data_IF_109017347457
#
_entry.id   IF_109017347457
#
_cell.length_a   1.000
_cell.length_b   1.000
_cell.length_c   1.000
_cell.angle_alpha   90.00
_cell.angle_beta   90.00
_cell.angle_gamma   90.00
#
_symmetry.space_group_name_H-M   'P 1'
#
loop_
_entity.id
_entity.type
_entity.pdbx_description
1 polymer ?
#
# COMPACT_ATOMS: atom_id res chain seq x y z
N UNK A 1 -13.33 -21.95 5.15
CA UNK A 1 -11.86 -21.01 4.94
C UNK A 1 -11.50 -21.69 3.63
N UNK A 2 -12.03 -19.94 2.75
CA UNK A 2 -11.17 -20.13 1.61
C UNK A 2 -10.14 -19.44 1.65
N UNK A 3 -9.12 -19.66 0.54
CA UNK A 3 -7.50 -19.04 0.86
C UNK A 3 -7.66 -18.05 -0.92
N UNK A 4 -7.53 -16.72 -0.40
CA UNK A 4 -7.56 -15.92 -1.09
C UNK A 4 -6.66 -15.20 -1.68
N UNK A 5 -5.90 -15.86 -2.42
CA UNK A 5 -4.57 -15.72 -3.10
C UNK A 5 -4.74 -13.60 -3.98
N UNK A 6 -4.25 -12.36 -3.72
CA UNK A 6 -4.58 -11.56 -4.10
C UNK A 6 -3.14 -10.96 -4.73
N UNK A 7 -3.26 -9.59 -5.34
CA UNK A 7 -2.25 -8.93 -5.88
C UNK A 7 -3.32 -7.26 -6.30
N UNK A 8 -2.33 -6.80 -6.16
CA UNK A 8 -2.65 -4.61 -6.50
C UNK A 8 -1.91 -3.85 -7.69
N UNK A 9 -3.00 -3.45 -8.16
CA UNK A 9 -1.95 -2.60 -8.76
C UNK A 9 -2.51 -0.74 -8.20
N UNK A 10 -1.46 0.27 -8.56
CA UNK A 10 -1.40 1.17 -7.77
C UNK A 10 -1.21 1.93 -8.89
N UNK A 11 -2.14 3.24 -8.51
CA UNK A 11 -1.64 4.66 -9.11
C UNK A 11 -0.35 5.49 -8.48
N UNK A 12 0.53 5.51 -8.72
CA UNK A 12 1.75 5.21 -8.40
C UNK A 12 1.65 7.12 -8.16
N UNK A 13 2.57 7.34 -7.09
CA UNK A 13 2.46 8.85 -6.57
C UNK A 13 3.62 9.39 -7.55
N UNK A 14 3.52 10.68 -8.03
CA UNK A 14 4.32 11.60 -8.77
C UNK A 14 5.37 11.81 -7.17
N UNK A 15 6.43 11.70 -7.76
CA UNK A 15 8.03 11.94 -6.71
C UNK A 15 7.53 13.11 -6.08
N UNK A 16 7.61 12.64 -4.62
CA UNK A 16 7.60 13.63 -3.32
C UNK A 16 6.48 14.55 -3.09
N UNK A 17 5.14 13.90 -3.83
CA UNK A 17 3.98 14.58 -3.61
C UNK A 17 3.10 13.47 -2.35
N UNK A 18 2.34 14.08 -1.39
CA UNK A 18 1.44 14.09 -0.50
C UNK A 18 -0.06 12.97 -0.51
N UNK A 19 0.04 12.88 -1.62
CA UNK A 19 -1.24 12.22 -2.18
C UNK A 19 -0.53 10.40 -2.18
N UNK A 20 -1.51 9.79 -1.38
CA UNK A 20 -1.88 8.40 -1.31
C UNK A 20 -1.01 7.69 -2.38
N UNK A 21 -0.90 6.25 -2.72
CA UNK A 21 -0.94 5.55 -3.71
C UNK A 21 -2.33 4.97 -3.94
N UNK A 22 -2.92 5.20 -4.78
CA UNK A 22 -4.77 4.53 -4.79
C UNK A 22 -4.50 2.58 -5.62
N UNK A 23 -4.83 2.08 -5.28
CA UNK A 23 -5.46 0.69 -5.72
C UNK A 23 -6.06 1.50 -6.88
N UNK A 24 -5.91 0.71 -8.01
CA UNK A 24 -6.08 0.89 -9.68
C UNK A 24 -6.66 -0.31 -9.84
N UNK A 25 -6.57 -1.21 -9.42
CA UNK A 25 -6.87 -2.96 -9.94
C UNK A 25 -6.85 -3.89 -8.57
N UNK A 26 -8.19 -4.22 -8.41
CA UNK A 26 -7.75 -5.74 -7.72
C UNK A 26 -8.16 -7.00 -8.41
N UNK A 27 -6.86 -8.05 -8.17
CA UNK A 27 -7.08 -9.16 -8.63
C UNK A 27 -7.07 -10.05 -7.74
N UNK A 28 -8.15 -11.27 -7.84
CA UNK A 28 -7.86 -12.47 -6.54
C UNK A 28 -8.19 -13.33 -7.49
N UNK A 29 -7.72 -14.88 -6.94
CA UNK A 29 -7.90 -15.93 -7.07
C UNK A 29 -8.41 -16.91 -6.21
N UNK A 30 -9.39 -17.29 -5.56
CA UNK A 30 -10.41 -17.85 -4.50
C UNK A 30 -9.71 -19.74 -4.49
N UNK A 31 -9.49 -20.44 -3.54
CA UNK A 31 -9.24 -21.62 -3.66
C UNK A 31 -9.44 -22.47 -2.47
N UNK A 32 -9.99 -23.58 -2.62
CA UNK A 32 -10.55 -24.40 -1.39
C UNK A 32 -9.35 -25.08 -0.68
N UNK A 33 -9.93 -25.73 0.19
CA UNK A 33 -8.99 -26.51 0.87
C UNK A 33 -8.32 -27.43 0.20
N UNK A 34 -8.00 -28.06 -0.67
CA UNK A 34 -7.90 -28.75 -1.97
C UNK A 34 -6.90 -27.80 -2.77
N UNK A 35 -6.73 -26.72 -2.62
CA UNK A 35 -6.00 -25.80 -3.35
C UNK A 35 -6.76 -25.49 -4.97
N UNK A 36 -7.84 -26.40 -5.22
CA UNK A 36 -8.53 -25.65 -6.40
C UNK A 36 -9.39 -24.56 -6.44
N UNK A 37 -8.86 -24.09 -7.67
CA UNK A 37 -9.45 -22.84 -8.15
C UNK A 37 -10.88 -22.70 -8.17
N UNK A 38 -11.72 -22.06 -7.20
CA UNK A 38 -13.40 -22.32 -7.25
C UNK A 38 -14.00 -21.22 -7.77
N UNK A 39 -12.76 -19.81 -7.64
CA UNK A 39 -13.74 -18.50 -8.34
C UNK A 39 -12.46 -17.65 -8.49
N UNK A 40 -12.76 -16.68 -9.52
CA UNK A 40 -11.72 -15.47 -9.71
C UNK A 40 -12.42 -14.41 -9.65
N UNK A 41 -11.97 -13.22 -8.96
CA UNK A 41 -11.75 -11.71 -8.69
C UNK A 41 -11.08 -10.79 -9.64
N UNK A 42 -11.80 -9.96 -10.78
CA UNK A 42 -10.72 -8.82 -11.05
C UNK A 42 -11.58 -7.86 -11.13
N UNK A 43 -11.55 -6.70 -10.75
CA UNK A 43 -11.97 -5.21 -10.62
C UNK A 43 -11.00 -3.86 -10.87
N UNK A 44 -11.96 -3.39 -11.84
CA UNK A 44 -10.74 -1.71 -11.77
C UNK A 44 -11.14 -0.53 -11.05
N UNK A 45 -10.42 0.28 -11.02
CA UNK A 45 -11.05 1.08 -10.00
C UNK A 45 -10.71 2.22 -10.10
N UNK A 46 -11.45 3.49 -10.31
CA UNK A 46 -11.34 5.10 -10.20
C UNK A 46 -11.17 5.45 -9.27
N UNK A 47 -9.40 6.10 -10.15
CA UNK A 47 -8.64 7.13 -9.05
C UNK A 47 -9.57 8.47 -8.79
N UNK A 48 -9.45 8.89 -7.64
CA UNK A 48 -9.82 9.77 -6.98
C UNK A 48 -8.63 10.82 -7.24
N UNK A 49 -7.14 10.65 -7.38
CA UNK A 49 -6.50 11.68 -7.88
C UNK A 49 -5.85 11.38 -9.07
N UNK A 50 -4.78 12.37 -9.94
CA UNK A 50 -4.42 12.54 -11.34
C UNK A 50 -3.83 11.30 -11.33
N UNK A 51 -3.97 10.54 -12.38
CA UNK A 51 -3.17 8.82 -13.12
C UNK A 51 -2.01 9.57 -13.27
N UNK A 52 -1.16 9.01 -13.00
CA UNK A 52 0.34 8.84 -13.67
C UNK A 52 0.49 7.82 -14.88
N UNK A 53 0.47 8.35 -15.95
CA UNK A 53 0.76 7.44 -17.29
C UNK A 53 2.14 6.82 -17.10
N UNK A 54 3.17 6.49 -15.97
CA UNK A 54 3.58 5.25 -16.07
C UNK A 54 2.62 4.01 -15.66
N UNK A 55 1.96 4.54 -14.41
CA UNK A 55 1.34 3.41 -14.07
C UNK A 55 0.46 2.57 -15.16
N UNK A 56 -0.39 3.63 -15.61
CA UNK A 56 -1.08 2.51 -16.97
C UNK A 56 -0.38 2.18 -18.02
N UNK A 57 0.65 2.31 -18.32
CA UNK A 57 1.80 2.07 -19.02
C UNK A 57 2.47 0.48 -18.68
N UNK A 58 2.49 0.93 -17.02
CA UNK A 58 3.38 -0.54 -16.67
C UNK A 58 2.11 -1.43 -16.26
N UNK A 59 0.95 -1.35 -15.94
CA UNK A 59 -0.16 -2.16 -15.57
C UNK A 59 -0.78 -2.61 -16.86
N UNK A 60 -0.74 -1.79 -18.04
CA UNK A 60 -0.95 -2.20 -19.09
C UNK A 60 -2.57 -1.96 -19.78
N UNK A 61 -3.06 -0.70 -18.36
CA UNK A 61 -4.68 -0.36 -18.22
C UNK A 61 -4.95 0.92 -18.90
N UNK A 62 -5.96 0.97 -20.09
CA UNK A 62 -6.22 2.10 -20.36
C UNK A 62 -6.84 3.15 -19.80
N UNK A 63 -6.47 4.34 -19.61
CA UNK A 63 -7.42 5.67 -18.93
C UNK A 63 -8.84 5.58 -18.83
N UNK A 64 -9.25 5.13 -20.14
CA UNK A 64 -10.66 4.98 -20.38
C UNK A 64 -11.58 4.19 -19.33
N UNK A 65 -10.64 3.08 -19.17
CA UNK A 65 -11.38 1.69 -18.76
C UNK A 65 -11.55 2.53 -17.04
N UNK A 66 -9.98 3.02 -16.40
CA UNK A 66 -10.24 3.21 -14.71
C UNK A 66 -11.51 5.05 -14.74
N UNK A 67 -11.55 5.57 -15.40
CA UNK A 67 -12.49 6.12 -15.71
C UNK A 67 -14.34 5.69 -15.49
N UNK A 68 -14.42 4.68 -16.41
CA UNK A 68 -15.79 4.44 -16.23
C UNK A 68 -15.83 3.18 -15.28
N UNK A 69 -15.08 2.51 -14.35
CA UNK A 69 -14.77 1.71 -13.04
C UNK A 69 -15.78 2.08 -12.33
N UNK A 70 -15.87 1.48 -11.24
CA UNK A 70 -16.47 1.93 -10.14
C UNK A 70 -15.60 2.58 -8.63
N UNK A 71 -16.20 3.45 -8.11
CA UNK A 71 -14.86 3.87 -6.89
C UNK A 71 -14.87 2.62 -5.79
N UNK A 72 -13.46 2.72 -5.34
CA UNK A 72 -13.16 2.01 -3.86
C UNK A 72 -13.93 1.19 -3.35
N UNK A 73 -14.77 1.99 -2.51
CA UNK A 73 -15.50 1.61 -1.68
C UNK A 73 -16.40 0.35 -2.29
N UNK A 74 -17.10 0.66 -3.43
CA UNK A 74 -17.77 -0.12 -3.75
C UNK A 74 -17.33 -1.52 -4.38
N UNK A 75 -16.04 -1.29 -4.86
CA UNK A 75 -15.16 -2.84 -5.53
C UNK A 75 -14.72 -3.07 -4.19
N UNK A 76 -14.51 -2.83 -2.88
CA UNK A 76 -14.05 -3.08 -1.93
C UNK A 76 -15.02 -4.07 -1.34
N UNK A 77 -16.54 -3.45 -1.38
CA UNK A 77 -17.15 -4.30 -0.87
C UNK A 77 -17.41 -5.74 -1.52
N UNK A 78 -17.70 -5.48 -2.58
CA UNK A 78 -17.56 -6.83 -3.61
C UNK A 78 -16.49 -7.66 -3.43
N UNK A 79 -15.03 -7.37 -3.23
CA UNK A 79 -14.60 -7.89 -2.92
C UNK A 79 -14.34 -8.62 -1.46
N UNK A 80 -14.78 -8.27 -0.68
CA UNK A 80 -15.08 -8.87 0.59
C UNK A 80 -16.30 -9.84 0.78
N UNK A 81 -17.24 -9.24 -0.30
CA UNK A 81 -18.17 -10.04 -0.25
C UNK A 81 -17.92 -11.91 -1.34
N UNK A 82 -16.86 -11.31 -2.32
CA UNK A 82 -16.18 -12.73 -2.41
C UNK A 82 -15.08 -13.18 -1.73
N UNK A 83 -14.62 -12.78 -0.72
CA UNK A 83 -14.02 -13.33 0.28
C UNK A 83 -15.12 -14.41 1.17
N UNK A 84 -15.87 -13.85 1.77
CA UNK A 84 -16.58 -14.80 2.32
C UNK A 84 -16.49 -15.04 3.62
N UNK A 85 -17.49 -15.30 4.64
CA UNK A 85 -17.28 -15.23 6.18
C UNK A 85 -15.78 -15.53 6.35
N UNK A 86 -15.13 -16.99 5.96
CA UNK A 86 -14.08 -17.85 7.10
C UNK A 86 -13.18 -17.48 5.87
N UNK A 87 -12.04 -16.91 5.51
CA UNK A 87 -10.49 -17.21 4.68
C UNK A 87 -9.05 -16.41 5.23
N UNK A 88 -8.36 -16.86 4.69
CA UNK A 88 -7.26 -16.08 4.87
C UNK A 88 -6.98 -15.09 3.32
N UNK A 89 -6.37 -14.30 3.44
CA UNK A 89 -5.41 -13.72 2.08
C UNK A 89 -4.08 -13.80 1.87
N UNK A 90 -3.77 -14.13 0.84
CA UNK A 90 -2.15 -14.13 0.36
C UNK A 90 -1.94 -13.15 -0.79
N UNK A 91 -0.97 -12.20 -0.29
CA UNK A 91 0.06 -11.65 -1.32
C UNK A 91 1.14 -11.74 -1.31
N UNK A 92 1.73 -11.26 -2.62
CA UNK A 92 3.71 -11.32 -2.75
C UNK A 92 3.78 -10.48 -2.68
N UNK A 93 4.08 -10.30 -0.79
CA UNK A 93 4.68 -8.93 -0.31
C UNK A 93 3.66 -8.41 0.45
N UNK A 94 4.16 -7.86 2.08
CA UNK A 94 3.26 -6.96 2.72
C UNK A 94 3.05 -5.44 2.24
N UNK A 95 3.88 -5.10 1.20
CA UNK A 95 3.21 -4.19 0.70
C UNK A 95 1.82 -3.63 -0.25
N UNK A 96 1.47 -5.05 -0.86
CA UNK A 96 -0.09 -4.88 -0.93
C UNK A 96 -1.21 -4.99 0.19
N UNK A 97 -0.83 -5.28 1.80
CA UNK A 97 -1.65 -5.36 2.96
C UNK A 97 -1.26 -3.62 3.08
N UNK A 98 -0.38 -3.69 3.05
CA UNK A 98 0.01 -1.96 3.94
C UNK A 98 -0.61 -0.88 2.64
N UNK A 99 -0.59 -0.83 1.65
CA UNK A 99 -1.60 0.11 0.45
C UNK A 99 -3.30 -0.72 0.80
N UNK A 100 -3.33 -1.35 1.20
CA UNK A 100 -4.97 -1.54 1.18
C UNK A 100 -5.43 -1.64 2.40
N UNK A 101 -4.90 -1.18 3.48
CA UNK A 101 -4.81 -0.37 5.36
C UNK A 101 -5.14 1.15 4.64
N UNK A 102 -3.99 1.88 3.98
CA UNK A 102 -3.91 2.85 3.55
C UNK A 102 -5.41 3.29 2.52
N UNK A 103 -5.44 2.86 1.65
CA UNK A 103 -6.89 3.19 1.26
C UNK A 103 -7.99 2.85 1.55
N UNK A 104 -8.34 1.98 2.37
CA UNK A 104 -9.32 2.00 3.42
C UNK A 104 -9.26 2.66 4.46
N UNK A 105 -8.06 3.94 4.78
CA UNK A 105 -8.21 4.49 5.89
C UNK A 105 -8.14 5.85 4.92
N UNK A 106 -7.85 6.22 3.32
CA UNK A 106 -8.25 7.41 2.60
C UNK A 106 -9.82 7.11 2.53
N UNK A 107 -10.38 6.34 2.25
CA UNK A 107 -11.42 6.13 2.11
C UNK A 107 -12.95 6.14 3.26
N UNK A 108 -12.03 6.06 4.69
CA UNK A 108 -12.57 5.77 5.77
C UNK A 108 -13.62 4.76 5.97
N UNK A 109 -13.16 3.33 5.69
CA UNK A 109 -13.61 2.19 5.44
C UNK A 109 -13.06 1.22 6.71
N UNK A 110 -14.13 0.51 7.48
CA UNK A 110 -13.41 -0.45 7.88
C UNK A 110 -12.09 -1.51 7.96
N UNK A 111 -11.05 -2.16 8.40
CA UNK A 111 -10.20 -2.45 7.91
C UNK A 111 -10.01 -3.88 8.93
N UNK A 112 -11.17 -4.01 9.42
CA UNK A 112 -11.21 -5.27 10.66
C UNK A 112 -10.79 -6.50 10.13
N UNK A 113 -11.41 -6.75 8.58
CA UNK A 113 -11.39 -8.05 7.85
C UNK A 113 -10.32 -8.51 7.51
N UNK A 114 -9.14 -7.32 7.49
CA UNK A 114 -7.86 -7.40 6.88
C UNK A 114 -7.08 -8.05 8.40
N UNK A 115 -7.21 -8.74 8.89
CA UNK A 115 -6.98 -9.92 10.19
C UNK A 115 -5.83 -11.13 9.55
N UNK A 116 -6.06 -11.66 8.66
CA UNK A 116 -5.29 -13.01 8.50
C UNK A 116 -4.83 -12.78 6.94
N UNK A 117 -3.93 -12.32 7.10
CA UNK A 117 -3.13 -11.73 6.01
C UNK A 117 -1.32 -12.31 6.00
N UNK A 118 -0.83 -13.22 4.72
CA UNK A 118 -0.11 -14.24 4.76
C UNK A 118 0.69 -13.24 3.83
N UNK A 119 2.18 -13.25 4.42
CA UNK A 119 3.20 -12.23 3.09
C UNK A 119 3.81 -13.80 2.09
N UNK A 120 3.52 -14.11 1.18
CA UNK A 120 4.39 -15.28 0.37
C UNK A 120 5.86 -15.09 0.26
N UNK A 121 6.35 -13.99 0.36
CA UNK A 121 7.33 -13.77 -0.04
C UNK A 121 8.69 -14.34 1.20
N UNK A 122 7.65 -14.26 2.54
CA UNK A 122 7.89 -15.17 3.79
C UNK A 122 8.84 -16.55 3.56
N UNK A 123 7.73 -17.22 2.55
CA UNK A 123 8.11 -18.74 1.55
C UNK A 123 9.03 -19.13 0.74
N UNK A 124 9.30 -17.91 -0.17
CA UNK A 124 9.95 -17.37 -1.46
C UNK A 124 11.29 -16.81 -1.39
N UNK A 125 12.15 -17.08 -1.85
CA UNK A 125 13.70 -15.48 -2.25
C UNK A 125 12.95 -14.98 -3.74
N UNK A 126 12.99 -13.99 -3.53
CA UNK A 126 12.66 -12.59 -4.87
C UNK A 126 11.74 -12.43 -5.12
N UNK A 127 11.52 -11.81 -6.34
CA UNK A 127 10.07 -11.25 -7.01
C UNK A 127 8.87 -12.66 -7.52
N UNK A 128 7.94 -12.20 -7.81
CA UNK A 128 6.94 -13.87 -8.21
C UNK A 128 7.65 -14.05 -9.26
N UNK A 129 7.93 -13.49 -10.48
CA UNK A 129 8.27 -13.76 -11.41
C UNK A 129 9.73 -14.99 -11.55
N UNK A 130 10.78 -14.51 -10.32
CA UNK A 130 11.77 -15.10 -10.14
C UNK A 130 11.73 -16.32 -9.65
N UNK A 131 10.38 -16.81 -8.99
CA UNK A 131 9.98 -17.57 -7.67
C UNK A 131 9.27 -18.74 -8.47
N UNK A 132 8.71 -17.88 -9.78
CA UNK A 132 7.80 -18.88 -10.83
C UNK A 132 9.22 -19.90 -11.54
N UNK A 133 10.47 -19.03 -11.84
CA UNK A 133 11.47 -19.25 -13.12
C UNK A 133 12.06 -20.40 -12.15
N UNK A 134 12.49 -20.02 -10.71
CA UNK A 134 12.91 -20.94 -9.75
C UNK A 134 12.59 -22.64 -9.78
N UNK A 135 11.22 -22.83 -9.33
CA UNK A 135 10.71 -23.66 -9.27
C UNK A 135 9.68 -24.40 -10.68
N UNK A 136 10.12 -23.61 -11.96
CA UNK A 136 9.91 -24.59 -13.70
C UNK A 136 8.60 -23.98 -13.31
N UNK A 137 7.76 -23.29 -12.85
CA UNK A 137 6.19 -22.66 -13.78
C UNK A 137 6.22 -21.94 -14.48
N UNK A 138 5.15 -21.79 -15.82
CA UNK A 138 5.13 -20.90 -16.47
C UNK A 138 4.26 -20.17 -16.03
N UNK A 139 5.02 -18.64 -16.03
CA UNK A 139 3.58 -17.58 -15.95
C UNK A 139 2.68 -17.43 -16.73
N UNK A 140 1.59 -16.60 -16.23
CA UNK A 140 0.24 -16.64 -16.99
C UNK A 140 0.33 -15.52 -16.97
N UNK A 141 -0.24 -15.50 -18.12
CA UNK A 141 -1.17 -14.24 -18.23
C UNK A 141 0.02 -13.10 -18.69
N UNK A 142 -0.88 -11.63 -18.63
CA UNK A 142 -0.03 -10.45 -19.08
C UNK A 142 1.39 -9.90 -17.31
N UNK A 143 2.27 -9.96 -17.29
CA UNK A 143 2.75 -9.08 -16.04
C UNK A 143 2.53 -7.71 -15.81
N UNK A 144 2.08 -7.98 -14.71
CA UNK A 144 1.68 -6.23 -13.82
C UNK A 144 0.02 -6.17 -14.33
N UNK A 145 -0.73 -7.12 -14.39
CA UNK A 145 -1.62 -7.87 -14.53
C UNK A 145 -2.23 -8.42 -13.12
N UNK A 146 -3.48 -7.69 -11.96
CA UNK A 146 -3.10 -7.45 -10.52
C UNK A 146 -4.43 -9.38 -10.71
N UNK A 147 -5.04 -9.63 -11.89
CA UNK A 147 -5.22 -10.92 -11.73
C UNK A 147 -4.43 -11.97 -11.92
N UNK A 148 -3.39 -11.80 -13.30
CA UNK A 148 -2.99 -12.68 -13.56
C UNK A 148 -1.54 -12.87 -12.26
N UNK A 149 -0.86 -12.25 -11.65
CA UNK A 149 0.01 -12.23 -10.98
C UNK A 149 -0.65 -12.98 -9.71
N UNK A 150 -2.25 -12.81 -9.69
CA UNK A 150 -2.91 -13.61 -8.47
C UNK A 150 -3.02 -15.15 -8.62
N UNK A 151 -3.08 -15.02 -9.72
CA UNK A 151 -3.01 -16.51 -10.94
C UNK A 151 -1.30 -17.41 -10.68
N UNK A 152 -1.11 -16.81 -11.01
CA UNK A 152 1.05 -16.96 -10.81
C UNK A 152 1.56 -17.38 -9.41
N UNK A 153 1.24 -16.18 -8.19
CA UNK A 153 1.01 -16.57 -7.04
C UNK A 153 0.12 -17.45 -6.78
N UNK A 154 -0.61 -17.95 -6.85
CA UNK A 154 -1.51 -19.20 -6.54
C UNK A 154 -0.51 -20.01 -7.48
N UNK A 155 0.11 -20.79 -8.25
CA UNK A 155 0.40 -21.73 -8.97
C UNK A 155 1.94 -22.11 -7.15
N UNK A 156 2.53 -21.00 -7.02
CA UNK A 156 3.37 -21.07 -5.89
C UNK A 156 2.67 -21.96 -4.81
N UNK A 157 1.49 -21.44 -4.23
CA UNK A 157 0.86 -21.44 -2.85
C UNK A 157 0.66 -22.87 -3.22
N UNK A 158 -0.13 -23.84 -4.20
CA UNK A 158 0.18 -25.20 -4.14
C UNK A 158 0.85 -25.83 -4.36
N UNK A 159 2.81 -25.39 -4.21
CA UNK A 159 4.19 -26.13 -4.07
C UNK A 159 4.37 -26.01 -2.97
N UNK A 160 3.28 -25.66 -2.04
CA UNK A 160 3.49 -25.15 -0.49
C UNK A 160 2.42 -25.44 0.09
N UNK A 161 1.94 -26.37 0.44
CA UNK A 161 0.99 -26.80 1.33
C UNK A 161 0.71 -26.01 2.76
N UNK A 162 2.19 -26.29 3.52
CA UNK A 162 2.31 -25.66 4.36
C UNK A 162 1.67 -24.31 4.77
N UNK A 163 2.38 -23.22 3.93
CA UNK A 163 1.66 -22.10 3.37
C UNK A 163 0.43 -21.98 4.59
N UNK A 164 -0.75 -22.87 4.22
CA UNK A 164 -1.91 -22.55 4.73
C UNK A 164 -2.13 -22.81 6.24
N UNK A 165 -0.96 -23.46 7.24
CA UNK A 165 -1.30 -23.66 7.95
C UNK A 165 -0.31 -22.37 8.71
N UNK A 166 0.22 -21.25 8.43
CA UNK A 166 0.92 -20.40 8.64
C UNK A 166 0.31 -19.14 9.44
N UNK A 167 0.25 -19.01 10.92
CA UNK A 167 -0.29 -17.96 11.32
C UNK A 167 0.73 -16.71 11.75
N UNK A 168 1.83 -16.82 10.76
CA UNK A 168 2.49 -15.52 11.06
C UNK A 168 2.16 -14.49 10.24
N UNK A 169 0.55 -13.44 10.67
CA UNK A 169 -0.13 -12.36 10.14
C UNK A 169 1.20 -11.45 9.61
N UNK A 170 0.60 -10.77 8.63
CA UNK A 170 1.46 -9.21 8.36
C UNK A 170 0.55 -8.52 9.11
N UNK A 171 1.65 -8.07 10.38
CA UNK A 171 0.89 -6.73 11.09
C UNK A 171 1.29 -5.17 11.10
N UNK A 172 0.37 -5.14 10.59
CA UNK A 172 0.49 -3.16 10.00
C UNK A 172 0.83 -2.42 10.81
N UNK A 173 1.88 -1.35 10.20
CA UNK A 173 2.73 -0.28 11.42
C UNK A 173 2.02 0.58 11.09
N UNK A 174 0.50 1.37 11.95
CA UNK A 174 -0.06 1.77 12.37
C UNK A 174 0.81 3.80 11.85
N UNK A 175 1.86 3.78 12.54
CA UNK A 175 2.16 4.91 12.43
C UNK A 175 2.50 4.89 10.91
N UNK A 176 3.43 4.12 10.40
CA UNK A 176 3.53 4.31 9.11
C UNK A 176 2.57 4.27 7.85
N UNK A 177 1.40 3.89 8.22
CA UNK A 177 0.40 3.93 7.96
C UNK A 177 -0.21 5.82 7.99
N UNK A 178 -0.46 6.48 8.58
CA UNK A 178 -0.39 7.69 9.34
C UNK A 178 0.75 8.57 8.60
N UNK A 179 1.87 8.20 8.74
CA UNK A 179 3.24 9.34 8.34
C UNK A 179 3.85 8.70 6.92
N UNK A 180 3.84 8.10 6.42
CA UNK A 180 4.51 7.39 5.15
C UNK A 180 4.48 8.30 4.14
N UNK A 181 3.55 8.74 3.80
CA UNK A 181 3.17 9.73 2.80
C UNK A 181 3.65 10.85 2.86
N UNK A 182 3.55 11.97 4.24
CA UNK A 182 4.53 12.90 4.32
C UNK A 182 5.34 13.58 4.90
N UNK A 183 6.28 11.77 5.25
CA UNK A 183 7.52 11.89 5.85
C UNK A 183 8.38 12.66 5.17
N UNK A 184 8.43 12.45 3.12
CA UNK A 184 9.63 13.59 2.61
C UNK A 184 8.96 15.16 2.85
N UNK A 185 7.53 15.43 2.74
CA UNK A 185 7.45 17.22 2.80
C UNK A 185 7.34 17.21 4.15
N UNK A 186 8.07 16.46 5.33
CA UNK A 186 8.13 17.07 6.74
C UNK A 186 10.07 17.46 6.07
N UNK A 187 10.93 16.41 5.80
CA UNK A 187 12.05 16.85 5.28
C UNK A 187 12.34 17.55 4.49
N UNK A 188 11.39 18.03 3.36
CA UNK A 188 11.71 19.16 2.58
C UNK A 188 11.68 20.35 3.11
N UNK A 189 10.50 20.33 4.05
CA UNK A 189 9.82 21.58 4.91
C UNK A 189 10.59 22.20 5.82
N UNK A 190 11.44 20.84 6.06
CA UNK A 190 12.98 21.61 7.64
C UNK A 190 13.87 22.16 6.48
N UNK A 191 14.82 21.26 5.25
CA UNK A 191 15.32 21.38 4.72
C UNK A 191 15.29 22.92 3.97
N UNK A 192 14.24 23.29 3.56
CA UNK A 192 14.01 24.76 2.99
C UNK A 192 14.59 25.63 4.44
N UNK A 193 13.59 25.54 5.46
CA UNK A 193 14.00 26.46 6.40
C UNK A 193 15.44 26.44 6.74
N UNK A 194 15.42 25.74 7.27
CA UNK A 194 17.64 25.34 7.41
C UNK A 194 18.38 26.43 5.95
N UNK A 195 17.68 25.89 5.04
CA UNK A 195 18.36 26.92 4.05
C UNK A 195 18.28 27.96 4.11
N UNK A 196 16.87 28.60 4.72
CA UNK A 196 16.38 30.00 4.65
C UNK A 196 17.20 30.74 5.61
N UNK A 197 17.71 29.99 6.62
CA UNK A 197 18.05 30.24 8.40
C UNK A 197 17.41 30.77 8.90
N UNK A 198 16.00 29.82 9.15
CA UNK A 198 15.00 30.27 10.16
C UNK A 198 15.03 28.75 10.74
N UNK A 199 13.98 28.52 11.62
CA UNK A 199 13.41 27.48 12.23
C UNK A 199 11.99 27.37 11.94
N UNK A 200 11.69 26.34 11.65
CA UNK A 200 10.48 25.70 11.52
C UNK A 200 9.85 25.01 12.22
N UNK A 201 8.89 26.03 13.17
CA UNK A 201 7.91 24.79 14.33
C UNK A 201 6.84 24.25 13.70
N UNK A 202 6.25 22.87 14.93
CA UNK A 202 5.22 22.40 14.10
C UNK A 202 4.30 23.03 14.08
N UNK A 203 3.73 24.09 14.56
CA UNK A 203 2.60 25.30 14.34
C UNK A 203 3.13 25.57 13.30
N UNK A 204 4.01 26.11 12.96
CA UNK A 204 4.37 26.39 11.14
C UNK A 204 3.70 25.31 10.28
N UNK A 205 4.87 24.07 10.52
CA UNK A 205 4.49 22.92 9.10
C UNK A 205 2.88 23.10 9.18
N UNK A 206 2.03 22.38 10.52
CA UNK A 206 0.92 22.66 10.67
C UNK A 206 -0.02 23.04 10.20
N UNK A 207 0.17 24.16 9.65
CA UNK A 207 -0.86 25.67 9.07
C UNK A 207 -0.38 25.79 7.88
N UNK A 208 0.93 24.78 7.02
CA UNK A 208 0.94 24.81 5.91
C UNK A 208 0.03 24.11 5.17
N UNK A 209 -0.75 24.54 4.01
CA UNK A 209 -1.78 24.21 3.35
C UNK A 209 -1.58 22.73 2.75
N UNK A 210 -0.26 22.32 1.90
CA UNK A 210 -0.25 21.12 2.03
C UNK A 210 0.00 20.10 3.15
N UNK A 211 0.40 20.08 4.05
CA UNK A 211 0.43 19.49 5.08
C UNK A 211 -1.68 19.17 5.52
N UNK A 212 -2.32 20.67 5.75
CA UNK A 212 -3.45 20.35 5.77
C UNK A 212 -4.22 19.62 4.96
N UNK A 213 -3.91 19.32 3.92
CA UNK A 213 -4.02 18.58 2.86
C UNK A 213 -3.97 16.98 3.25
N UNK A 214 -2.61 16.61 3.73
CA UNK A 214 -2.59 15.76 3.40
C UNK A 214 -3.31 15.21 5.05
N UNK A 215 -3.23 15.89 6.08
CA UNK A 215 -4.38 15.31 6.97
C UNK A 215 -6.03 15.05 6.71
N UNK A 216 -6.20 15.93 6.44
CA UNK A 216 -7.60 16.06 5.61
C UNK A 216 -7.62 14.41 4.19
N UNK A 217 -6.73 14.44 3.94
CA UNK A 217 -7.36 13.01 2.92
C UNK A 217 -7.20 12.02 3.39
N UNK A 218 -6.07 11.93 4.40
CA UNK A 218 -5.66 10.71 4.84
C UNK A 218 -6.98 10.11 6.39
N UNK A 219 -7.55 11.47 6.32
CA UNK A 219 -8.78 11.10 7.54
C UNK A 219 -7.88 11.08 8.79
N UNK A 220 -7.30 11.80 8.97
CA UNK A 220 -6.12 11.65 10.82
C UNK A 220 -7.05 12.17 11.80
N UNK A 221 -7.19 11.60 12.77
CA UNK A 221 -7.75 11.79 13.58
C UNK A 221 -7.22 12.78 15.06
N UNK A 222 -6.87 13.21 15.77
CA UNK A 222 -6.17 14.25 16.96
C UNK A 222 -4.87 13.11 17.54
N UNK A 223 -5.11 11.52 17.55
CA UNK A 223 -3.83 11.47 18.08
C UNK A 223 -3.03 10.77 16.87
N UNK A 224 -3.58 10.33 15.62
CA UNK A 224 -2.96 10.12 14.58
C UNK A 224 -1.76 11.39 13.56
N UNK A 225 -2.82 12.84 14.16
CA UNK A 225 -2.05 13.80 13.74
C UNK A 225 -0.47 13.95 14.87
N UNK A 226 -0.90 13.65 15.83
CA UNK A 226 0.25 13.82 17.19
C UNK A 226 1.49 12.45 17.12
N UNK A 227 0.83 11.34 15.80
CA UNK A 227 1.98 10.66 15.18
C UNK A 227 2.83 11.36 13.91
N UNK A 228 2.27 12.21 13.25
CA UNK A 228 2.82 12.75 12.08
C UNK A 228 3.64 14.48 13.25
N UNK A 229 2.94 14.72 14.06
CA UNK A 229 4.05 15.37 14.93
C UNK A 229 4.96 14.93 15.72
N UNK A 230 4.99 14.09 15.84
CA UNK A 230 6.22 13.44 16.15
C UNK A 230 7.62 12.59 15.43
N UNK A 231 6.70 12.61 14.21
CA UNK A 231 7.73 11.97 12.88
C UNK A 231 8.44 13.62 12.31
N UNK A 232 7.74 14.48 12.08
CA UNK A 232 8.40 16.09 12.69
C UNK A 232 9.56 16.22 13.39
N UNK A 233 9.44 15.84 14.63
CA UNK A 233 10.03 16.53 15.69
C UNK A 233 11.00 15.94 15.32
N UNK A 234 11.30 14.31 15.44
CA UNK A 234 12.63 12.86 15.01
C UNK A 234 13.11 13.92 14.16
N UNK A 235 12.75 14.21 12.90
CA UNK A 235 13.52 14.79 11.67
C UNK A 235 13.59 16.32 11.89
N UNK A 236 13.11 17.10 13.21
CA UNK A 236 13.47 18.54 13.34
C UNK A 236 14.57 18.30 13.94
N UNK A 237 14.90 17.23 15.27
CA UNK A 237 16.16 17.26 16.22
C UNK A 237 16.88 16.68 15.59
N UNK A 238 16.72 15.72 14.20
CA UNK A 238 17.99 15.01 13.95
C UNK A 238 18.82 16.65 12.85
N UNK A 239 18.02 17.31 12.12
CA UNK A 239 18.83 18.06 10.94
C UNK A 239 18.91 19.78 12.06
N UNK A 240 18.36 20.25 12.82
CA UNK A 240 18.70 21.11 13.54
C UNK A 240 19.71 20.86 14.64
N UNK A 241 19.71 19.62 15.47
CA UNK A 241 20.54 19.38 16.15
C UNK A 241 21.99 19.22 15.86
N UNK A 242 22.28 18.52 14.42
CA UNK A 242 23.35 18.50 13.83
C UNK A 242 23.86 19.90 13.00
N UNK A 243 23.11 20.99 13.41
CA UNK A 243 23.14 22.49 12.63
C UNK A 243 23.60 23.04 14.21
N UNK A 244 23.33 22.93 15.12
CA UNK A 244 23.72 23.79 16.47
C UNK A 244 24.89 23.09 16.98
N UNK A 245 25.20 21.92 16.75
CA UNK A 245 26.66 21.30 17.16
C UNK A 245 27.38 22.07 16.15
N UNK A 246 27.63 22.34 14.84
CA UNK A 246 28.52 22.82 13.66
C UNK A 246 28.55 23.99 14.10
N UNK A 247 27.83 24.79 14.66
CA UNK A 247 27.67 26.15 15.00
C UNK A 247 28.74 26.36 16.72
N UNK A 248 28.60 25.22 17.36
CA UNK A 248 29.34 25.37 18.90
C UNK A 248 31.01 24.58 18.50
N UNK A 249 31.05 24.38 17.00
CA UNK A 249 32.34 23.70 17.17
C UNK A 249 33.14 24.18 15.95
N UNK A 250 32.27 25.32 15.16
CA UNK A 250 33.14 26.84 14.18
C UNK A 250 33.26 28.06 15.13
#
# INVERSE_FOLDING_TARGET
MNYIVMDLEFNGRKHYDIYPMEIIEIGAVKLDRNLNIIDTFQSYIKPKFEVNRFALKFCGIEKATLQKSDCFTDVISRFIDFCGDDYKLFAWGGSDFFNLFVDCKVNSLDNQWLNRLIDLTQFYDGGLQQALEAHGLTALGQHHSALDDALNAAQLVKLKPEILESEQYFMPNEFKICTGGIKKWISMSIDKAVKDGTLLTWQQFRRNPKTNAYLSIMNLNPAEVGMVETLFNKFWSQKYGRKLKKLQLA
#
